data_IF_935539415172
#
_entry.id   IF_935539415172
#
_cell.length_a   1.000
_cell.length_b   1.000
_cell.length_c   1.000
_cell.angle_alpha   90.00
_cell.angle_beta   90.00
_cell.angle_gamma   90.00
#
_symmetry.space_group_name_H-M   'P 1'
#
loop_
_entity.id
_entity.type
_entity.pdbx_description
1 polymer ?
#
# COMPACT_ATOMS: atom_id res chain seq x y z
N UNK A 1 23.33 -30.58 -22.74
CA UNK A 1 23.72 -29.23 -22.56
C UNK A 1 21.80 -28.53 -22.84
N UNK A 2 21.49 -28.22 -21.03
CA UNK A 2 20.47 -27.38 -21.11
C UNK A 2 20.82 -25.98 -21.15
N UNK A 3 20.22 -25.08 -22.29
CA UNK A 3 20.55 -23.76 -22.65
C UNK A 3 19.63 -23.46 -20.52
N UNK A 4 20.47 -21.92 -19.76
CA UNK A 4 19.90 -21.33 -19.14
C UNK A 4 18.86 -20.71 -19.51
N UNK A 5 17.69 -20.80 -19.46
CA UNK A 5 16.18 -20.03 -19.51
C UNK A 5 16.37 -18.69 -19.60
N UNK A 6 16.94 -18.00 -21.12
CA UNK A 6 16.90 -16.99 -21.54
C UNK A 6 15.59 -16.13 -20.98
N UNK A 7 15.70 -15.67 -19.95
CA UNK A 7 14.26 -14.74 -19.26
C UNK A 7 13.18 -13.41 -21.05
N UNK A 8 12.51 -14.51 -21.32
CA UNK A 8 12.12 -13.78 -22.75
C UNK A 8 11.58 -12.93 -21.92
N UNK A 9 11.97 -10.71 -22.11
CA UNK A 9 11.53 -9.90 -21.30
C UNK A 9 9.62 -10.18 -21.91
N UNK A 10 8.60 -9.67 -20.74
CA UNK A 10 6.91 -9.66 -20.82
C UNK A 10 6.69 -9.31 -21.77
N UNK A 11 6.27 -9.59 -22.67
CA UNK A 11 4.91 -8.91 -23.66
C UNK A 11 4.52 -7.67 -23.59
N UNK A 12 4.58 -6.55 -24.06
CA UNK A 12 3.97 -5.26 -24.16
C UNK A 12 2.19 -5.34 -23.33
N UNK A 13 1.76 -6.47 -24.17
CA UNK A 13 0.57 -6.67 -23.64
C UNK A 13 0.39 -7.74 -22.48
N UNK A 14 1.23 -8.01 -21.13
CA UNK A 14 1.40 -8.58 -20.56
C UNK A 14 1.72 -7.90 -19.44
N UNK A 15 2.62 -6.69 -19.88
CA UNK A 15 2.64 -5.38 -19.13
C UNK A 15 1.40 -4.78 -18.59
N UNK A 16 0.77 -4.41 -19.55
CA UNK A 16 -0.70 -3.65 -19.66
C UNK A 16 -1.59 -4.76 -19.06
N UNK A 17 -1.60 -5.85 -19.12
CA UNK A 17 -2.82 -6.46 -18.40
C UNK A 17 -2.75 -6.71 -17.43
N UNK A 18 -1.38 -7.12 -16.70
CA UNK A 18 -1.41 -7.08 -15.15
C UNK A 18 -1.61 -5.48 -14.43
N UNK A 19 -1.05 -4.46 -15.28
CA UNK A 19 -1.61 -3.01 -14.70
C UNK A 19 -2.91 -2.89 -14.45
N UNK A 20 -3.70 -3.26 -15.57
CA UNK A 20 -5.45 -2.63 -16.08
C UNK A 20 -5.70 -4.10 -14.34
N UNK A 21 -5.41 -5.18 -14.39
CA UNK A 21 -5.91 -6.22 -13.49
C UNK A 21 -5.76 -5.64 -12.05
N UNK A 22 -4.80 -5.45 -11.48
CA UNK A 22 -4.09 -4.66 -10.38
C UNK A 22 -5.04 -3.56 -10.15
N UNK A 23 -5.53 -2.43 -11.24
CA UNK A 23 -5.98 -1.33 -11.04
C UNK A 23 -7.69 -1.70 -10.90
N UNK A 24 -7.92 -2.52 -11.49
CA UNK A 24 -9.34 -3.44 -11.57
C UNK A 24 -9.88 -4.08 -10.06
N UNK A 25 -9.46 -4.84 -9.64
CA UNK A 25 -8.84 -5.47 -8.24
C UNK A 25 -9.04 -4.72 -7.27
N UNK A 26 -8.03 -3.60 -7.19
CA UNK A 26 -8.63 -2.54 -6.39
C UNK A 26 -9.67 -1.58 -6.23
N UNK A 27 -10.15 -1.09 -7.27
CA UNK A 27 -11.27 -0.36 -7.36
C UNK A 27 -12.33 -0.86 -6.42
N UNK A 28 -12.78 -2.46 -7.45
CA UNK A 28 -13.59 -3.38 -6.85
C UNK A 28 -13.35 -3.08 -5.22
N UNK A 29 -12.14 -3.73 -4.53
CA UNK A 29 -12.32 -3.66 -3.42
C UNK A 29 -12.40 -2.64 -2.26
N UNK A 30 -12.41 -1.38 -2.87
CA UNK A 30 -12.67 -0.40 -2.16
C UNK A 30 -14.14 -0.04 -2.37
N UNK A 31 -14.86 -0.33 -3.26
CA UNK A 31 -16.70 -0.73 -3.28
C UNK A 31 -17.01 -1.35 -2.31
N UNK A 32 -16.68 -2.41 -2.11
CA UNK A 32 -17.37 -4.01 -1.56
C UNK A 32 -16.93 -3.25 0.09
N UNK A 33 -15.39 -2.98 -0.10
CA UNK A 33 -14.90 -2.54 1.71
C UNK A 33 -16.14 -1.32 2.16
N UNK A 34 -16.42 -0.64 1.38
CA UNK A 34 -16.95 1.16 1.78
C UNK A 34 -18.66 0.62 1.95
N UNK A 35 -18.95 -0.69 0.92
CA UNK A 35 -20.36 -1.10 1.54
C UNK A 35 -20.82 -1.78 2.27
N UNK A 36 -19.10 -2.39 3.50
CA UNK A 36 -19.33 -3.48 4.12
C UNK A 36 -19.61 -2.63 5.50
N UNK A 37 -18.44 -1.47 5.51
CA UNK A 37 -17.82 -0.64 6.57
C UNK A 37 -18.97 0.63 6.92
N UNK A 38 -19.46 1.23 5.34
CA UNK A 38 -20.33 2.54 5.52
C UNK A 38 -21.53 2.55 5.64
N UNK A 39 -22.16 1.00 4.56
CA UNK A 39 -23.68 0.78 4.16
C UNK A 39 -23.77 0.10 5.47
N UNK A 40 -23.56 -1.08 5.52
CA UNK A 40 -24.18 -1.84 6.95
C UNK A 40 -23.29 -1.86 7.77
N UNK A 41 -22.37 -0.78 8.03
CA UNK A 41 -22.30 -0.06 9.17
C UNK A 41 -21.20 -1.24 9.66
N UNK A 42 -20.35 -2.24 9.53
CA UNK A 42 -19.80 -3.57 9.92
C UNK A 42 -18.68 -2.28 10.79
N UNK A 43 -18.64 -2.53 12.04
CA UNK A 43 -17.56 -1.62 13.05
C UNK A 43 -16.22 -2.06 13.37
N UNK A 44 -16.23 -2.71 12.51
CA UNK A 44 -14.45 -3.33 12.98
C UNK A 44 -13.52 -4.14 11.73
N UNK A 45 -12.63 -2.58 11.09
CA UNK A 45 -12.12 -3.05 9.56
C UNK A 45 -10.95 -3.77 10.06
N UNK A 46 -10.52 -4.17 11.14
CA UNK A 46 -9.58 -5.31 11.58
C UNK A 46 -10.01 -6.45 11.41
N UNK A 47 -11.30 -6.92 12.12
CA UNK A 47 -11.93 -8.29 11.81
C UNK A 47 -12.14 -8.22 10.05
N UNK A 48 -12.93 -7.44 9.44
CA UNK A 48 -12.58 -7.53 8.51
C UNK A 48 -11.24 -8.51 6.96
N UNK A 49 -10.16 -7.53 7.93
CA UNK A 49 -8.92 -7.09 7.30
C UNK A 49 -8.10 -9.05 7.54
N UNK A 50 -8.61 -9.37 8.73
CA UNK A 50 -7.80 -10.54 9.42
C UNK A 50 -8.83 -11.93 8.25
N UNK A 51 -10.40 -11.48 8.22
CA UNK A 51 -10.93 -12.44 7.20
C UNK A 51 -10.42 -12.35 5.76
N UNK A 52 -10.07 -11.32 5.26
CA UNK A 52 -8.99 -11.37 3.72
C UNK A 52 -7.77 -12.22 3.74
N UNK A 53 -6.93 -12.06 5.17
CA UNK A 53 -5.73 -12.32 5.52
C UNK A 53 -5.77 -14.08 5.52
N UNK A 54 -7.08 -14.44 6.18
CA UNK A 54 -7.17 -15.94 6.47
C UNK A 54 -7.33 -16.40 5.65
N UNK A 55 -8.36 -15.99 4.68
CA UNK A 55 -8.61 -16.87 3.49
C UNK A 55 -7.75 -16.85 2.08
N UNK A 56 -7.01 -15.84 2.27
CA UNK A 56 -5.81 -16.07 1.58
C UNK A 56 -4.76 -17.22 1.81
N UNK A 57 -4.65 -16.93 2.89
CA UNK A 57 -3.91 -18.58 3.68
C UNK A 57 -4.35 -19.67 3.51
N UNK A 58 -5.78 -19.74 3.38
CA UNK A 58 -6.48 -21.28 2.80
C UNK A 58 -6.71 -21.06 1.50
N UNK A 59 -6.89 -20.28 0.45
CA UNK A 59 -6.62 -20.30 -1.17
C UNK A 59 -5.28 -20.85 -1.31
N UNK A 60 -4.17 -20.15 -0.72
CA UNK A 60 -3.23 -20.64 -0.96
C UNK A 60 -2.26 -22.01 -0.24
N UNK A 61 -3.19 -22.58 0.77
CA UNK A 61 -2.59 -24.00 1.94
C UNK A 61 -3.81 -24.82 0.79
N UNK A 62 -4.91 -24.70 0.31
CA UNK A 62 -5.50 -25.64 -0.94
C UNK A 62 -4.90 -25.80 -2.22
N UNK A 63 -4.46 -24.88 -2.49
CA UNK A 63 -4.11 -24.31 -3.90
C UNK A 63 -2.55 -25.83 -3.89
N UNK A 64 -1.59 -25.29 -2.24
CA UNK A 64 -0.59 -26.76 -2.62
C UNK A 64 -1.31 -27.94 -2.26
N UNK A 65 -1.72 -27.92 -1.48
CA UNK A 65 -2.79 -29.26 -1.65
C UNK A 65 -3.08 -30.09 -3.08
N UNK A 66 -3.05 -29.34 -3.47
CA UNK A 66 -3.57 -29.44 -5.17
C UNK A 66 -2.40 -29.69 -6.10
N UNK A 67 -1.47 -29.31 -6.11
CA UNK A 67 0.12 -29.35 -6.60
C UNK A 67 0.00 -28.60 -7.77
N UNK A 68 -0.95 -27.85 -7.72
CA UNK A 68 -1.41 -26.15 -8.56
C UNK A 68 0.38 -25.21 -8.32
N UNK A 69 0.12 -24.80 -7.22
CA UNK A 69 1.23 -24.02 -6.63
C UNK A 69 2.59 -24.65 -5.44
N UNK A 70 3.94 -24.88 -6.25
CA UNK A 70 5.03 -25.31 -5.52
C UNK A 70 5.28 -24.19 -4.97
N UNK A 71 4.96 -23.60 -3.66
CA UNK A 71 6.01 -22.93 -3.44
C UNK A 71 7.03 -23.27 -1.86
N UNK A 72 8.33 -22.32 -2.33
CA UNK A 72 9.39 -23.07 -1.09
C UNK A 72 8.58 -22.82 0.10
N UNK A 73 8.86 -23.92 1.23
CA UNK A 73 8.73 -24.76 2.33
C UNK A 73 9.40 -23.14 3.64
N UNK A 74 8.54 -22.49 4.60
CA UNK A 74 8.95 -21.52 5.56
C UNK A 74 10.03 -22.01 6.18
N UNK A 75 11.43 -21.24 5.50
CA UNK A 75 12.64 -21.44 6.05
C UNK A 75 12.87 -20.13 6.92
N UNK A 76 12.71 -20.82 8.52
CA UNK A 76 12.89 -19.89 9.84
C UNK A 76 13.62 -18.89 9.25
N UNK A 77 14.77 -18.65 8.38
CA UNK A 77 15.69 -17.97 8.28
C UNK A 77 14.92 -16.97 7.75
N UNK A 78 14.24 -16.62 6.64
CA UNK A 78 13.56 -15.90 6.20
C UNK A 78 13.31 -14.68 6.78
N UNK A 79 12.56 -14.93 7.93
CA UNK A 79 11.66 -13.99 8.56
C UNK A 79 12.55 -12.50 9.29
N UNK A 80 13.98 -13.38 9.49
CA UNK A 80 15.59 -12.86 9.95
C UNK A 80 15.87 -12.31 8.90
N UNK A 81 15.96 -12.73 7.73
CA UNK A 81 16.62 -12.06 6.31
C UNK A 81 15.90 -10.89 5.71
N UNK A 82 14.52 -10.93 5.70
CA UNK A 82 13.52 -9.91 5.40
C UNK A 82 13.62 -8.51 6.67
N UNK A 83 13.39 -8.59 7.98
CA UNK A 83 14.09 -7.43 8.87
C UNK A 83 15.52 -6.93 8.40
N UNK A 84 16.33 -7.95 8.08
CA UNK A 84 17.77 -7.30 7.97
C UNK A 84 17.79 -6.45 7.22
N UNK A 85 17.46 -6.91 5.83
CA UNK A 85 17.14 -5.93 4.47
C UNK A 85 16.57 -4.45 5.24
N UNK A 86 15.53 -4.45 5.65
CA UNK A 86 14.46 -3.28 6.10
C UNK A 86 15.83 -2.74 7.35
N UNK A 87 16.52 -3.58 8.31
CA UNK A 87 16.82 -2.49 8.88
C UNK A 87 18.17 -1.86 8.58
N UNK A 88 18.63 -2.63 7.72
CA UNK A 88 19.93 -2.38 6.54
C UNK A 88 19.74 -1.04 6.12
N UNK A 89 18.39 -0.97 5.20
CA UNK A 89 18.43 -0.08 4.28
C UNK A 89 18.17 1.10 5.19
N UNK A 90 17.58 1.11 6.80
CA UNK A 90 17.35 2.37 7.84
C UNK A 90 18.84 3.12 7.97
N UNK A 91 19.63 1.89 8.50
CA UNK A 91 21.16 1.93 8.57
C UNK A 91 22.23 3.42 7.95
N UNK A 92 21.57 2.35 6.24
CA UNK A 92 22.48 3.39 5.05
C UNK A 92 21.47 5.12 5.50
N UNK A 93 22.61 5.93 5.75
CA UNK A 93 22.18 7.38 5.85
C UNK A 93 22.23 7.81 4.80
N UNK A 94 21.02 7.25 3.88
CA UNK A 94 20.48 7.63 2.25
C UNK A 94 21.10 9.19 2.41
N UNK A 95 21.47 10.40 2.16
CA UNK A 95 21.73 11.61 2.06
C UNK A 95 20.52 11.55 1.12
N UNK A 96 19.37 11.98 1.51
CA UNK A 96 18.26 12.27 0.20
C UNK A 96 18.53 13.56 -0.62
N UNK A 97 18.52 13.73 -2.04
CA UNK A 97 18.51 14.33 -2.94
C UNK A 97 17.49 15.84 -2.69
N UNK A 98 18.06 16.90 -2.42
CA UNK A 98 17.19 17.95 -2.08
C UNK A 98 15.79 17.94 -2.89
N UNK A 99 15.65 17.09 -4.29
CA UNK A 99 14.35 17.19 -4.83
C UNK A 99 13.40 15.81 -4.51
N UNK A 100 13.81 15.23 -4.12
CA UNK A 100 12.97 13.93 -3.01
C UNK A 100 12.41 14.69 -1.77
N UNK A 101 13.16 15.75 -1.01
CA UNK A 101 12.79 16.02 -0.12
C UNK A 101 11.71 17.53 -0.73
N UNK A 102 12.19 18.05 -1.39
CA UNK A 102 11.04 19.19 -1.76
C UNK A 102 9.64 18.57 -2.64
N UNK A 103 9.88 17.12 -3.14
CA UNK A 103 8.53 16.23 -3.36
C UNK A 103 7.99 15.61 -1.93
N UNK A 104 8.57 15.01 -1.14
CA UNK A 104 7.37 15.26 0.24
C UNK A 104 7.01 16.35 0.57
N UNK A 105 7.44 17.45 0.59
CA UNK A 105 7.55 18.98 1.07
C UNK A 105 5.74 19.06 0.56
N UNK A 106 6.00 18.83 -0.99
CA UNK A 106 4.72 19.28 -1.77
C UNK A 106 3.37 18.42 -0.90
N UNK A 107 4.00 17.32 -0.98
CA UNK A 107 2.71 16.35 -0.01
C UNK A 107 2.02 16.52 0.68
N UNK A 108 2.94 16.76 1.67
CA UNK A 108 2.40 17.33 2.97
C UNK A 108 1.56 18.80 2.59
N UNK A 109 2.35 19.38 1.83
CA UNK A 109 1.75 20.70 1.71
C UNK A 109 0.21 20.33 1.21
N UNK A 110 0.40 19.44 0.13
CA UNK A 110 -0.97 19.74 -0.66
C UNK A 110 -1.85 19.04 0.26
N UNK A 111 -1.62 18.08 1.14
CA UNK A 111 -2.45 16.96 2.58
C UNK A 111 -3.06 18.16 3.88
N UNK A 112 -2.16 19.71 3.90
CA UNK A 112 -2.88 20.88 4.44
C UNK A 112 -3.51 21.69 3.56
N UNK A 113 -3.63 21.55 2.34
CA UNK A 113 -4.80 22.61 1.79
C UNK A 113 -5.96 21.40 1.44
N UNK A 114 -6.06 20.08 1.42
CA UNK A 114 -6.98 19.53 1.02
C UNK A 114 -7.78 19.50 2.10
N UNK A 115 -7.58 19.08 3.53
CA UNK A 115 -8.00 19.33 5.03
C UNK A 115 -8.03 20.73 5.53
N UNK A 116 -7.74 21.63 4.53
CA UNK A 116 -8.12 23.07 5.27
C UNK A 116 -9.59 23.95 4.84
N UNK A 117 -9.79 22.53 4.24
CA UNK A 117 -11.10 23.11 3.39
C UNK A 117 -12.15 22.15 3.44
N UNK A 118 -12.05 21.14 4.69
CA UNK A 118 -13.33 20.59 5.44
C UNK A 118 -13.52 21.89 6.28
N UNK A 119 -15.17 21.95 5.78
CA UNK A 119 -15.92 22.96 6.39
C UNK A 119 -15.92 22.42 8.02
N UNK A 120 -15.52 21.69 8.92
CA UNK A 120 -14.87 21.21 10.15
C UNK A 120 -13.99 21.55 10.52
N UNK A 121 -13.50 22.77 10.49
CA UNK A 121 -12.10 23.14 11.22
C UNK A 121 -12.04 23.40 12.51
N UNK A 122 -12.76 22.15 13.63
CA UNK A 122 -13.11 22.77 15.22
C UNK A 122 -11.40 21.96 14.97
N UNK A 123 -10.46 22.97 15.84
CA UNK A 123 -9.42 22.41 16.23
C UNK A 123 -9.09 20.94 17.11
N UNK A 124 -10.75 21.66 18.27
CA UNK A 124 -10.95 21.28 18.75
C UNK A 124 -11.04 19.56 18.30
N UNK A 125 -11.74 19.30 17.41
CA UNK A 125 -11.97 17.90 16.88
C UNK A 125 -10.91 17.41 16.14
N UNK A 126 -9.98 18.08 15.40
CA UNK A 126 -8.83 17.63 14.69
C UNK A 126 -7.39 17.33 16.41
N UNK A 127 -7.70 17.85 17.31
CA UNK A 127 -6.90 17.53 18.33
C UNK A 127 -7.59 16.74 19.25
N UNK A 128 -9.00 16.16 19.13
CA UNK A 128 -9.20 14.85 19.33
C UNK A 128 -9.06 13.54 18.16
N UNK A 129 -9.17 13.83 17.45
CA UNK A 129 -8.23 13.01 16.26
C UNK A 129 -7.16 12.57 15.94
N UNK A 130 -6.41 13.52 16.55
CA UNK A 130 -5.12 13.11 17.04
C UNK A 130 -4.80 12.72 18.19
N UNK A 131 -5.03 12.96 18.83
CA UNK A 131 -5.41 12.03 20.63
C UNK A 131 -6.48 10.67 20.21
N UNK A 132 -7.14 10.43 19.42
CA UNK A 132 -7.05 9.67 18.82
C UNK A 132 -6.59 8.57 18.36
N UNK A 133 -5.74 8.77 17.38
CA UNK A 133 -5.09 8.17 16.85
C UNK A 133 -3.81 7.94 17.75
N UNK A 134 -3.52 8.25 18.54
CA UNK A 134 -2.60 8.09 19.69
C UNK A 134 -3.29 6.96 20.53
N UNK A 135 -4.58 7.03 20.86
CA UNK A 135 -5.52 6.42 21.39
C UNK A 135 -5.93 5.19 20.87
N UNK A 136 -5.66 5.24 18.98
CA UNK A 136 -6.36 4.34 18.67
C UNK A 136 -5.02 3.34 18.07
N UNK A 137 -3.81 3.98 18.45
CA UNK A 137 -2.37 3.06 17.81
C UNK A 137 -2.55 2.58 19.65
N UNK A 138 -3.15 3.16 20.54
CA UNK A 138 -2.59 2.50 21.92
C UNK A 138 -4.12 1.49 22.18
N UNK A 139 -4.77 1.60 21.62
CA UNK A 139 -6.00 0.67 21.58
C UNK A 139 -5.38 -0.39 20.35
N UNK A 140 -4.88 0.07 19.65
CA UNK A 140 -4.57 -1.10 18.53
C UNK A 140 -3.67 -1.94 19.52
N UNK A 141 -3.07 -1.47 20.06
CA UNK A 141 -1.82 -2.15 21.17
C UNK A 141 -2.96 -3.07 22.11
N UNK A 142 -3.94 -2.61 22.81
CA UNK A 142 -4.98 -2.92 23.58
C UNK A 142 -5.84 -3.77 23.43
N UNK A 143 -5.90 -3.94 22.20
CA UNK A 143 -7.04 -4.76 20.92
C UNK A 143 -6.49 -6.06 20.63
N UNK A 144 -5.30 -6.06 20.49
CA UNK A 144 -4.87 -7.34 20.32
C UNK A 144 -4.61 -7.90 22.11
N UNK A 145 -5.59 -7.65 22.71
CA UNK A 145 -6.05 -8.66 23.70
C UNK A 145 -7.16 -8.44 24.12
N UNK A 146 -8.10 -8.03 23.45
CA UNK A 146 -9.38 -8.10 23.34
C UNK A 146 -10.24 -8.13 21.85
N UNK A 147 -10.15 -8.93 21.18
CA UNK A 147 -10.87 -8.55 20.42
C UNK A 147 -12.90 -8.31 20.45
N UNK A 148 -12.74 -6.77 19.31
CA UNK A 148 -13.75 -6.04 19.45
C UNK A 148 -14.88 -6.49 19.52
N UNK A 149 -15.33 -6.37 21.15
CA UNK A 149 -16.99 -6.75 21.45
C UNK A 149 -18.20 -6.38 20.34
N UNK A 150 -17.78 -5.35 19.76
CA UNK A 150 -19.09 -4.69 18.71
C UNK A 150 -19.06 -5.20 17.33
N UNK A 151 -17.80 -5.98 16.84
CA UNK A 151 -17.96 -7.31 16.50
C UNK A 151 -18.70 -8.27 16.31
N UNK A 152 -18.49 -9.02 17.56
CA UNK A 152 -19.52 -10.25 17.89
C UNK A 152 -20.88 -9.81 17.84
N UNK A 153 -21.45 -8.77 18.64
CA UNK A 153 -22.55 -8.33 18.58
C UNK A 153 -23.44 -7.77 17.09
N UNK A 154 -22.44 -7.86 16.04
CA UNK A 154 -22.92 -7.21 14.66
C UNK A 154 -24.28 -7.69 14.20
N UNK A 155 -25.23 -7.11 14.13
CA UNK A 155 -26.87 -7.34 13.89
C UNK A 155 -26.96 -8.10 12.56
N UNK A 156 -25.68 -7.79 11.50
CA UNK A 156 -26.27 -8.47 10.09
C UNK A 156 -25.41 -9.68 9.80
N UNK A 157 -24.66 -10.37 10.60
CA UNK A 157 -23.79 -11.26 10.73
C UNK A 157 -25.18 -12.28 10.26
N UNK A 158 -26.25 -12.29 10.27
CA UNK A 158 -27.21 -13.66 10.22
C UNK A 158 -27.93 -12.87 8.37
N UNK A 159 -27.60 -11.76 7.98
CA UNK A 159 -27.85 -11.03 6.72
C UNK A 159 -27.22 -11.93 5.65
N UNK A 160 -27.72 -12.72 4.79
CA UNK A 160 -27.51 -13.06 3.69
C UNK A 160 -26.37 -12.41 2.69
N UNK A 161 -26.78 -11.22 2.31
CA UNK A 161 -26.02 -10.43 1.63
C UNK A 161 -25.13 -9.37 2.01
N UNK A 162 -24.89 -9.08 3.33
CA UNK A 162 -24.42 -8.91 4.61
C UNK A 162 -23.03 -10.03 3.98
N UNK A 163 -22.80 -11.28 4.22
CA UNK A 163 -22.20 -12.87 4.15
C UNK A 163 -21.63 -13.12 3.04
N UNK A 164 -22.74 -12.58 2.07
CA UNK A 164 -21.42 -12.52 0.18
C UNK A 164 -21.12 -11.47 -0.05
N UNK A 165 -21.08 -10.47 0.74
CA UNK A 165 -20.57 -9.51 0.51
C UNK A 165 -19.47 -8.81 1.37
N UNK A 166 -19.23 -9.78 2.33
CA UNK A 166 -18.07 -9.96 3.05
C UNK A 166 -16.98 -11.38 2.59
N UNK A 167 -17.81 -12.62 2.13
CA UNK A 167 -17.14 -13.05 1.51
C UNK A 167 -16.46 -12.77 -0.26
N UNK A 168 -17.03 -11.98 -0.76
CA UNK A 168 -16.62 -11.83 -1.75
C UNK A 168 -15.70 -10.72 -1.30
N UNK A 169 -15.66 -9.67 -0.67
CA UNK A 169 -14.31 -8.87 0.19
C UNK A 169 -13.21 -9.77 0.23
N UNK A 170 -13.24 -10.54 1.28
CA UNK A 170 -12.08 -11.84 1.41
C UNK A 170 -11.73 -12.15 0.39
N UNK A 171 -12.13 -12.83 -0.98
CA UNK A 171 -11.58 -13.12 -1.98
C UNK A 171 -11.28 -11.92 -2.52
N UNK A 172 -12.07 -10.69 -3.05
CA UNK A 172 -11.33 -9.56 -3.38
C UNK A 172 -9.70 -8.79 -2.60
N UNK A 173 -9.80 -8.96 -1.62
CA UNK A 173 -8.35 -8.93 -0.76
C UNK A 173 -7.35 -10.08 -1.33
N UNK A 174 -7.28 -11.14 -1.53
CA UNK A 174 -6.40 -12.19 -2.20
C UNK A 174 -6.01 -12.14 -4.02
N UNK A 175 -7.24 -11.26 -4.56
CA UNK A 175 -7.02 -10.90 -5.79
C UNK A 175 -6.29 -9.64 -5.88
N UNK A 176 -6.08 -8.80 -4.91
CA UNK A 176 -5.49 -7.62 -5.03
C UNK A 176 -4.55 -8.05 -4.91
N UNK A 177 -3.69 -9.01 -3.37
CA UNK A 177 -2.44 -9.26 -3.03
C UNK A 177 -2.05 -9.72 -4.10
N UNK A 178 -2.88 -11.11 -5.23
CA UNK A 178 -2.03 -11.45 -5.95
C UNK A 178 -1.35 -10.89 -7.12
N UNK A 179 -2.70 -9.79 -7.88
CA UNK A 179 -2.40 -8.89 -8.59
C UNK A 179 -1.15 -7.56 -8.70
N UNK A 180 -0.92 -7.37 -7.50
CA UNK A 180 0.34 -6.69 -7.12
C UNK A 180 0.96 -7.23 -7.28
N UNK A 181 1.06 -8.93 -6.58
CA UNK A 181 2.97 -9.65 -7.09
C UNK A 181 2.58 -9.55 -8.13
N UNK A 182 1.89 -9.88 -9.41
CA UNK A 182 1.65 -10.04 -10.76
C UNK A 182 1.94 -8.78 -11.54
N UNK A 183 1.41 -7.81 -10.99
CA UNK A 183 1.68 -6.65 -11.47
C UNK A 183 3.38 -6.35 -11.70
N UNK A 184 4.33 -6.37 -10.34
CA UNK A 184 5.09 -6.40 -9.76
C UNK A 184 6.67 -7.29 -10.53
N UNK A 185 5.60 -8.36 -10.85
CA UNK A 185 6.66 -9.19 -11.77
C UNK A 185 6.89 -8.83 -13.08
N UNK A 186 5.89 -9.09 -13.93
CA UNK A 186 5.70 -8.29 -15.43
C UNK A 186 5.96 -6.90 -15.76
N UNK A 187 6.03 -5.62 -14.45
CA UNK A 187 6.45 -4.33 -14.78
C UNK A 187 7.39 -4.14 -14.00
N UNK A 188 8.66 -2.79 -14.62
CA UNK A 188 9.22 -2.56 -13.55
C UNK A 188 8.80 -1.85 -12.21
N UNK A 189 9.52 -1.51 -11.34
CA UNK A 189 9.03 -1.33 -10.23
C UNK A 189 8.94 0.41 -10.32
N UNK A 190 9.48 1.08 -11.59
CA UNK A 190 8.91 2.44 -11.91
C UNK A 190 7.39 1.93 -12.10
N UNK A 191 6.95 1.27 -13.24
CA UNK A 191 5.22 0.92 -13.61
C UNK A 191 4.46 0.78 -12.67
N UNK A 192 5.16 -0.18 -11.72
CA UNK A 192 3.87 -0.48 -10.57
C UNK A 192 4.02 0.99 -9.55
N UNK A 193 4.74 1.30 -9.13
CA UNK A 193 4.87 2.70 -8.22
C UNK A 193 3.71 3.86 -9.20
N UNK A 194 4.40 3.94 -10.26
CA UNK A 194 2.81 4.90 -10.93
C UNK A 194 1.83 4.33 -10.85
N UNK A 195 1.12 2.91 -11.27
CA UNK A 195 -0.23 2.29 -11.47
C UNK A 195 -0.66 2.18 -9.79
N UNK A 196 0.62 2.24 -9.08
CA UNK A 196 -0.19 2.32 -7.67
C UNK A 196 -0.44 3.66 -7.23
N UNK A 197 0.55 4.78 -7.71
CA UNK A 197 -0.12 6.18 -7.15
C UNK A 197 -1.60 6.47 -8.13
N UNK A 198 -1.68 6.08 -9.49
CA UNK A 198 -2.85 6.35 -10.01
C UNK A 198 -4.10 5.55 -9.36
N UNK A 199 -3.56 4.17 -8.25
CA UNK A 199 -4.57 3.33 -8.15
C UNK A 199 -5.07 4.42 -6.89
N UNK A 200 -4.25 4.52 -5.90
CA UNK A 200 -4.51 5.37 -4.54
C UNK A 200 -5.12 6.94 -5.31
N UNK A 201 -4.70 7.42 -6.46
CA UNK A 201 -5.75 9.05 -7.00
C UNK A 201 -7.10 8.11 -6.72
N UNK A 202 -7.57 7.27 -7.69
CA UNK A 202 -8.40 6.91 -8.34
C UNK A 202 -9.54 6.46 -7.13
N UNK A 203 -8.76 5.50 -5.94
CA UNK A 203 -9.72 5.30 -4.79
C UNK A 203 -10.02 6.49 -4.50
N UNK A 204 -9.12 7.92 -3.66
CA UNK A 204 -9.36 8.82 -2.97
C UNK A 204 -10.76 9.70 -3.97
N UNK A 205 -10.96 9.90 -4.92
CA UNK A 205 -11.91 10.55 -6.21
C UNK A 205 -13.08 9.76 -6.09
N UNK A 206 -13.33 7.92 -6.38
CA UNK A 206 -14.29 7.63 -6.19
C UNK A 206 -15.01 7.36 -4.67
N UNK A 207 -14.16 6.96 -3.42
CA UNK A 207 -14.58 7.55 -2.16
C UNK A 207 -14.77 8.75 -2.04
N UNK A 208 -14.60 9.85 -2.35
CA UNK A 208 -15.27 10.89 -2.59
C UNK A 208 -16.78 10.91 -3.28
N UNK A 209 -17.06 10.49 -4.38
CA UNK A 209 -18.21 10.48 -5.15
C UNK A 209 -18.95 9.50 -4.75
N UNK A 210 -18.78 8.24 -4.31
CA UNK A 210 -19.85 7.07 -4.17
C UNK A 210 -20.49 7.26 -2.81
N UNK A 211 -19.77 8.03 -2.00
CA UNK A 211 -20.55 8.56 -0.61
C UNK A 211 -21.17 9.22 -0.69
N UNK A 212 -21.75 10.22 -1.15
CA UNK A 212 -23.13 10.88 -1.05
C UNK A 212 -22.53 12.29 0.00
N UNK A 213 -21.65 12.11 0.66
CA UNK A 213 -21.58 13.07 2.17
C UNK A 213 -20.57 13.57 1.89
N UNK A 214 -19.89 14.02 0.61
CA UNK A 214 -18.65 14.46 0.50
C UNK A 214 -19.40 15.99 -0.23
N UNK A 215 -18.73 16.76 0.69
CA UNK A 215 -19.08 18.67 0.47
C UNK A 215 -17.62 18.83 -0.66
N UNK A 216 -18.56 19.05 -1.86
CA UNK A 216 -16.88 19.29 -2.70
C UNK A 216 -16.45 20.91 -2.72
N UNK A 217 -15.38 20.93 -2.25
CA UNK A 217 -14.47 22.25 -2.30
C UNK A 217 -13.11 22.27 -3.34
N UNK A 218 -13.12 23.56 -3.84
CA UNK A 218 -12.09 23.60 -4.85
C UNK A 218 -10.48 23.70 -4.13
N UNK A 219 -10.44 23.97 -2.93
CA UNK A 219 -9.20 23.91 -2.13
C UNK A 219 -8.95 22.25 -2.07
N UNK A 220 -10.18 21.28 -1.47
CA UNK A 220 -9.95 19.64 -1.57
C UNK A 220 -9.66 19.49 -2.88
N UNK A 221 -10.00 19.72 -3.79
CA UNK A 221 -9.45 19.25 -5.55
C UNK A 221 -7.90 19.69 -5.67
N UNK A 222 -7.97 21.03 -4.96
CA UNK A 222 -6.50 21.60 -5.41
C UNK A 222 -5.08 20.56 -4.80
N UNK A 223 -5.69 20.33 -3.38
CA UNK A 223 -4.77 19.62 -2.31
C UNK A 223 -4.47 18.39 -2.65
N UNK A 224 -5.77 18.20 -3.33
CA UNK A 224 -5.54 16.04 -3.49
C UNK A 224 -4.69 16.00 -4.80
N UNK A 225 -5.04 16.94 -5.76
CA UNK A 225 -4.11 17.32 -6.96
C UNK A 225 -2.30 17.45 -6.90
N UNK A 226 -2.03 18.42 -5.72
CA UNK A 226 -0.97 18.53 -5.57
C UNK A 226 0.07 17.53 -4.83
N UNK A 227 -1.02 16.30 -3.97
CA UNK A 227 -0.07 15.43 -3.40
C UNK A 227 0.12 13.97 -4.32
N UNK A 228 -0.84 14.31 -5.21
CA UNK A 228 -0.68 13.21 -6.33
C UNK A 228 0.62 13.47 -7.12
N UNK A 229 0.78 15.00 -7.55
CA UNK A 229 2.07 15.57 -8.58
C UNK A 229 3.19 15.09 -7.53
N UNK A 230 3.46 15.36 -6.48
CA UNK A 230 3.98 15.34 -5.28
C UNK A 230 4.28 13.70 -5.35
N UNK A 231 3.60 12.72 -4.71
CA UNK A 231 3.85 11.44 -4.96
C UNK A 231 3.97 10.85 -6.05
N UNK A 232 3.88 11.08 -7.47
CA UNK A 232 4.33 10.65 -8.56
C UNK A 232 6.16 11.36 -8.78
N UNK A 233 6.27 12.49 -8.36
CA UNK A 233 7.91 12.86 -8.33
C UNK A 233 8.71 12.24 -8.00
N UNK A 234 8.15 12.31 -6.43
CA UNK A 234 9.14 11.00 -5.22
C UNK A 234 8.96 9.91 -5.80
N UNK A 235 8.34 9.16 -6.26
CA UNK A 235 8.47 7.78 -6.36
C UNK A 235 9.48 7.47 -7.82
N UNK A 236 9.19 8.47 -9.12
CA UNK A 236 10.27 8.57 -9.84
C UNK A 236 11.43 8.87 -9.53
N UNK A 237 11.88 9.87 -8.66
CA UNK A 237 13.26 10.51 -8.12
C UNK A 237 13.81 9.58 -7.25
N UNK A 238 13.12 8.69 -6.54
CA UNK A 238 13.56 7.83 -5.61
C UNK A 238 14.07 7.12 -6.18
N UNK A 239 13.27 6.11 -7.28
CA UNK A 239 13.77 4.90 -8.15
C UNK A 239 14.74 5.79 -9.07
N UNK A 240 14.90 6.72 -10.22
CA UNK A 240 16.04 7.02 -10.79
C UNK A 240 17.45 7.23 -9.76
N UNK A 241 17.27 7.34 -8.20
CA UNK A 241 18.78 7.94 -7.64
C UNK A 241 18.76 5.64 -7.38
N UNK A 242 18.19 4.68 -7.39
CA UNK A 242 18.41 3.63 -7.07
C UNK A 242 19.05 2.55 -8.21
N UNK A 243 19.13 3.66 -9.36
CA UNK A 243 19.35 3.32 -10.97
C UNK A 243 20.49 3.75 -11.07
N UNK A 244 21.26 4.63 -10.70
CA UNK A 244 22.86 5.07 -10.80
C UNK A 244 23.40 4.63 -10.03
N UNK A 245 24.44 3.67 -10.94
CA UNK A 245 25.41 2.94 -10.27
C UNK A 245 26.37 3.61 -9.35
N UNK A 246 26.73 2.91 -8.11
CA UNK A 246 28.02 4.19 -7.23
C UNK A 246 28.98 4.13 -7.97
N UNK A 247 29.42 5.02 -8.33
CA UNK A 247 30.50 5.20 -8.78
C UNK A 247 31.70 4.48 -8.03
N UNK A 248 32.46 3.83 -8.34
CA UNK A 248 33.59 3.25 -7.73
C UNK A 248 34.74 4.47 -7.49
N UNK A 249 34.61 4.54 -5.42
CA UNK A 249 35.24 5.70 -5.02
C UNK A 249 36.70 4.93 -5.46
N UNK A 250 37.32 6.45 -5.81
CA UNK A 250 38.48 6.68 -6.82
C UNK A 250 39.46 6.00 -5.47
N UNK A 251 40.23 5.37 -5.77
CA UNK A 251 40.88 4.76 -5.02
C UNK A 251 42.89 5.23 -5.39
N UNK A 252 42.93 6.99 -4.99
CA UNK A 252 44.02 7.71 -5.82
C UNK A 252 43.91 9.09 -4.79
N UNK A 253 44.43 8.73 -3.35
CA UNK A 253 44.88 9.88 -2.94
C UNK A 253 45.05 9.40 -1.15
N UNK A 254 46.12 8.62 -1.41
CA UNK A 254 47.68 8.61 -0.19
C UNK A 254 48.69 9.53 -0.77
N UNK A 255 48.96 10.09 -0.02
CA UNK A 255 49.85 11.23 -0.04
C UNK A 255 51.38 10.69 0.30
N UNK A 256 51.91 10.03 -0.73
CA UNK A 256 53.30 9.79 -0.10
C UNK A 256 54.12 11.23 -0.15
N UNK A 257 54.10 11.01 1.26
CA UNK A 257 55.35 12.20 1.88
C UNK A 257 54.99 12.22 3.52
N UNK A 258 55.35 11.02 3.74
CA UNK A 258 56.44 10.95 5.13
C UNK A 258 57.47 9.51 4.76
N UNK A 259 58.32 9.72 4.34
CA UNK A 259 59.66 8.50 4.68
C UNK A 259 60.51 9.42 4.09
N UNK A 260 61.44 10.34 4.39
CA UNK A 260 63.04 11.01 4.74
C UNK A 260 63.09 11.45 6.54
#
# INVERSE_FOLDING_TARGET
MEEPDAARLPSRLARLLSALFYGTCSFLIVLVNKALLTTYGFPSPIVLGIGQMATTIMILYVSKLNKIIHFPDFDKKIPGKLMLIEMASLVSKKQYSLNIVLSVLAIVLGAFIAAGSDLAFNLEGYIFVFLNDIFTAANGVYTKQKMDPKATEFRHWKNVLFIIQFLLSCILGFLLMYSTILCSYYNSALTTAVVGAIKNVSVAYIGMLVGGDYIFSLLNFIGLNICMAGGLRYSFLTLSSQLKPKQPVDEESIPLDLKS
#
